data_IF_992566522983
#
_entry.id   IF_992566522983
#
_cell.length_a   1.000
_cell.length_b   1.000
_cell.length_c   1.000
_cell.angle_alpha   90.00
_cell.angle_beta   90.00
_cell.angle_gamma   90.00
#
_symmetry.space_group_name_H-M   'P 1'
#
loop_
_entity.id
_entity.type
_entity.pdbx_description
1 polymer ?
#
# COMPACT_ATOMS: atom_id res chain seq x y z
N UNK A 1 12.10 -10.75 -6.65
CA UNK A 1 11.15 -9.74 -6.68
C UNK A 1 10.41 -10.30 -4.76
N UNK A 2 9.86 -9.41 -4.14
CA UNK A 2 9.02 -9.83 -2.83
C UNK A 2 7.70 -8.70 -2.97
N UNK A 3 6.66 -9.60 -2.60
CA UNK A 3 5.41 -8.92 -2.35
C UNK A 3 5.30 -8.38 -0.76
N UNK A 4 4.99 -6.74 -0.68
CA UNK A 4 4.78 -6.24 0.64
C UNK A 4 3.03 -6.62 1.16
N UNK A 5 2.59 -6.75 1.61
CA UNK A 5 1.35 -6.52 2.58
C UNK A 5 0.98 -5.36 3.82
N UNK A 6 0.59 -4.47 3.65
CA UNK A 6 0.70 -3.54 4.43
C UNK A 6 -0.69 -3.33 4.52
N UNK A 7 -1.37 -3.70 5.68
CA UNK A 7 -2.76 -3.54 6.13
C UNK A 7 -3.25 -2.82 7.26
N UNK A 8 -4.07 -1.55 7.23
CA UNK A 8 -4.25 -0.33 8.01
C UNK A 8 -5.76 -0.36 8.62
N UNK A 9 -5.75 0.16 9.25
CA UNK A 9 -7.52 0.39 9.95
C UNK A 9 -7.96 2.10 9.58
N UNK A 10 -8.96 2.34 8.77
CA UNK A 10 -9.12 4.24 8.57
C UNK A 10 -10.01 3.95 9.78
N UNK A 11 -10.27 5.07 10.19
CA UNK A 11 -10.61 5.79 11.28
C UNK A 11 -12.71 5.93 10.84
N UNK A 12 -12.94 5.68 11.98
CA UNK A 12 -14.38 5.70 11.78
C UNK A 12 -15.01 6.87 11.07
N UNK A 13 -15.84 6.77 10.13
CA UNK A 13 -16.43 7.59 9.36
C UNK A 13 -15.80 8.24 8.55
N UNK A 14 -14.41 8.08 8.44
CA UNK A 14 -13.69 8.33 7.31
C UNK A 14 -13.22 7.76 5.48
N UNK A 15 -13.66 6.62 6.04
CA UNK A 15 -13.92 5.84 5.16
C UNK A 15 -13.65 6.60 3.33
N UNK A 16 -14.47 6.82 3.25
CA UNK A 16 -15.13 7.61 1.33
C UNK A 16 -14.27 8.88 1.72
N UNK A 17 -13.64 9.75 2.24
CA UNK A 17 -13.14 10.62 1.95
C UNK A 17 -11.92 9.91 2.05
N UNK A 18 -11.06 9.53 2.94
CA UNK A 18 -9.94 8.75 2.43
C UNK A 18 -9.49 8.14 0.99
N UNK A 19 -10.69 7.19 0.97
CA UNK A 19 -10.54 6.88 -0.55
C UNK A 19 -10.77 7.62 -1.75
N UNK A 20 -10.93 8.85 -1.77
CA UNK A 20 -11.42 9.96 -2.32
C UNK A 20 -9.70 10.63 -2.76
N UNK A 21 -9.28 10.88 -1.44
CA UNK A 21 -7.48 11.32 -1.30
C UNK A 21 -6.91 10.11 -1.44
N UNK A 22 -7.03 8.66 -1.47
CA UNK A 22 -5.66 7.79 -1.95
C UNK A 22 -5.79 8.05 -3.40
N UNK A 23 -7.15 8.04 -4.04
CA UNK A 23 -7.39 7.86 -5.59
C UNK A 23 -6.59 8.96 -6.03
N UNK A 24 -6.81 10.38 -6.05
CA UNK A 24 -6.51 11.57 -6.15
C UNK A 24 -5.11 12.31 -5.58
N UNK A 25 -4.26 12.12 -4.80
CA UNK A 25 -3.05 12.47 -4.22
C UNK A 25 -2.01 11.18 -3.95
N UNK A 26 -2.52 9.91 -3.22
CA UNK A 26 -1.25 9.46 -2.84
C UNK A 26 -1.24 8.69 -4.11
N UNK A 27 -2.42 7.39 -4.78
CA UNK A 27 -1.29 6.59 -5.49
C UNK A 27 -0.49 6.96 -6.68
N UNK A 28 -0.68 8.41 -7.01
CA UNK A 28 0.06 9.03 -7.83
C UNK A 28 1.44 8.85 -7.14
N UNK A 29 1.67 9.34 -6.40
CA UNK A 29 3.54 9.03 -5.31
C UNK A 29 3.69 8.02 -6.48
N UNK A 30 3.18 6.45 -6.02
CA UNK A 30 3.55 5.54 -5.86
C UNK A 30 4.50 5.40 -7.20
N UNK A 31 3.90 6.06 -8.41
CA UNK A 31 4.80 6.21 -9.59
C UNK A 31 6.55 6.47 -9.57
N UNK A 32 6.32 6.91 -8.38
CA UNK A 32 7.84 7.62 -8.07
C UNK A 32 8.36 6.89 -7.16
N UNK A 33 8.02 5.56 -6.60
CA UNK A 33 8.71 4.73 -5.50
C UNK A 33 9.96 3.86 -6.57
N UNK A 34 11.26 4.12 -6.12
CA UNK A 34 12.53 3.27 -6.93
C UNK A 34 12.15 1.95 -6.56
N UNK A 35 12.32 1.36 -7.49
CA UNK A 35 11.89 -0.68 -7.19
C UNK A 35 10.99 -0.76 -6.79
N UNK A 36 9.52 -0.09 -6.90
CA UNK A 36 8.35 -0.63 -6.67
C UNK A 36 7.52 -0.69 -8.04
N UNK A 37 7.36 -2.34 -8.23
CA UNK A 37 6.92 -3.21 -9.76
C UNK A 37 5.29 -2.71 -9.84
N UNK A 38 4.88 -2.99 -8.87
CA UNK A 38 3.62 -2.88 -8.68
C UNK A 38 2.96 -2.20 -7.24
N UNK A 39 1.62 -1.59 -7.43
CA UNK A 39 1.03 -0.93 -6.60
C UNK A 39 -0.41 -1.33 -6.50
N UNK A 40 -0.66 -1.80 -5.28
CA UNK A 40 -2.60 -2.05 -5.27
C UNK A 40 -3.19 -1.58 -3.73
N UNK A 41 -3.99 -0.75 -4.14
CA UNK A 41 -4.78 -0.93 -2.79
C UNK A 41 -6.09 -1.36 -2.66
N UNK A 42 -6.27 -2.13 -1.95
CA UNK A 42 -7.79 -3.23 -1.59
C UNK A 42 -8.49 -2.62 -0.60
N UNK A 43 -9.73 -2.37 -0.94
CA UNK A 43 -10.60 -2.01 0.46
C UNK A 43 -11.10 -3.51 0.69
N UNK A 44 -11.02 -3.64 2.13
CA UNK A 44 -12.30 -4.47 2.67
C UNK A 44 -13.52 -4.96 2.44
N UNK A 45 -13.81 -6.03 2.01
CA UNK A 45 -15.19 -6.18 1.95
C UNK A 45 -16.05 -6.25 3.21
N UNK A 46 -15.05 -7.63 4.30
CA UNK A 46 -15.59 -7.81 5.60
C UNK A 46 -15.73 -6.78 6.64
N UNK A 47 -14.47 -6.16 6.50
CA UNK A 47 -14.62 -5.02 7.54
C UNK A 47 -13.95 -3.46 6.64
N UNK A 48 -14.97 -3.05 6.27
CA UNK A 48 -15.16 -2.18 5.32
C UNK A 48 -14.18 -0.32 6.12
N UNK A 49 -13.58 -0.25 6.97
CA UNK A 49 -12.81 0.47 7.22
C UNK A 49 -11.12 -0.23 7.26
N UNK A 50 -11.09 -1.28 6.73
CA UNK A 50 -9.33 -1.49 6.42
C UNK A 50 -9.37 -1.73 4.87
N UNK A 51 -8.24 -1.21 5.05
CA UNK A 51 -7.49 -1.25 3.32
C UNK A 51 -6.10 -2.09 3.17
N UNK A 52 -5.49 -2.36 2.51
CA UNK A 52 -4.24 -3.17 2.42
C UNK A 52 -4.03 -2.66 1.21
N UNK A 53 -2.74 -1.97 1.15
CA UNK A 53 -1.50 -1.92 0.18
C UNK A 53 -1.29 -3.87 -0.45
N UNK A 54 -0.75 -3.95 -1.36
CA UNK A 54 -0.39 -5.25 -1.94
C UNK A 54 0.81 -4.48 -3.12
N UNK A 55 1.72 -4.76 -2.89
CA UNK A 55 3.08 -4.08 -3.47
C UNK A 55 3.90 -5.02 -3.86
N UNK A 56 4.51 -4.80 -5.31
CA UNK A 56 5.31 -5.78 -5.17
C UNK A 56 6.97 -4.61 -5.85
N UNK A 57 7.95 -5.58 -4.55
CA UNK A 57 8.99 -4.67 -4.74
C UNK A 57 10.16 -5.14 -5.61
N UNK A 58 11.26 -4.89 -6.09
CA UNK A 58 12.21 -5.64 -6.69
C UNK A 58 13.31 -6.51 -5.59
N UNK A 59 12.99 -6.22 -4.32
CA UNK A 59 13.84 -6.53 -3.28
C UNK A 59 13.41 -6.24 -1.77
N UNK A 60 13.13 -6.42 -0.38
CA UNK A 60 13.27 -5.82 0.46
C UNK A 60 13.90 -4.70 0.89
N UNK A 61 15.48 -4.92 0.08
CA UNK A 61 16.26 -3.40 0.24
C UNK A 61 15.50 -2.45 -0.71
N UNK A 62 15.12 -2.25 -1.69
CA UNK A 62 14.51 -1.61 -2.24
C UNK A 62 13.20 -1.07 -1.88
N UNK A 63 12.32 -1.78 -1.12
CA UNK A 63 11.28 -1.32 -0.35
C UNK A 63 11.98 -0.43 1.25
N UNK A 64 13.16 -0.99 1.64
CA UNK A 64 13.69 -0.14 2.39
C UNK A 64 14.22 0.97 2.26
N UNK A 65 14.53 1.01 1.06
CA UNK A 65 15.48 2.47 0.45
C UNK A 65 14.61 3.44 0.11
N UNK A 66 13.40 3.46 -0.11
CA UNK A 66 11.93 3.89 -0.90
C UNK A 66 11.58 4.96 0.55
N UNK A 67 11.87 4.20 2.09
CA UNK A 67 11.39 4.78 2.43
C UNK A 67 11.91 6.26 3.19
N UNK A 68 13.01 6.47 2.50
CA UNK A 68 14.00 7.72 2.56
C UNK A 68 13.65 8.81 1.45
N UNK A 69 12.96 8.20 1.03
CA UNK A 69 12.55 9.25 -0.72
C UNK A 69 11.37 9.85 -0.19
N UNK A 70 11.35 11.06 -0.83
CA UNK A 70 10.83 11.96 -0.74
C UNK A 70 8.97 11.72 -0.84
N UNK A 71 9.07 10.97 -2.16
CA UNK A 71 7.66 10.82 -2.46
C UNK A 71 6.50 9.62 -1.30
N UNK A 72 8.11 9.07 -1.03
CA UNK A 72 6.75 7.50 -0.15
C UNK A 72 6.69 8.73 1.27
N UNK A 73 7.81 9.24 1.86
CA UNK A 73 7.47 10.49 2.93
C UNK A 73 5.97 11.04 2.77
N UNK A 74 5.84 11.56 1.33
CA UNK A 74 4.79 12.10 1.05
C UNK A 74 3.27 11.53 1.78
N UNK A 75 3.28 10.07 0.48
CA UNK A 75 3.06 9.16 0.55
C UNK A 75 2.28 8.58 2.54
N UNK A 76 3.31 8.69 3.27
CA UNK A 76 2.83 8.19 4.57
C UNK A 76 2.00 9.22 5.05
N UNK A 77 2.58 10.57 4.71
CA UNK A 77 1.80 11.78 5.39
C UNK A 77 0.35 11.95 5.37
N UNK A 78 -0.12 11.25 3.80
CA UNK A 78 -1.42 11.60 3.15
C UNK A 78 -1.76 10.63 4.36
N UNK A 79 -1.72 9.35 4.32
CA UNK A 79 -2.01 8.51 4.88
C UNK A 79 -2.36 8.18 6.21
N UNK A 80 -1.81 8.65 7.08
CA UNK A 80 -1.53 8.60 8.26
C UNK A 80 -2.89 9.57 8.96
N UNK A 81 -2.82 10.95 8.20
CA UNK A 81 -3.97 11.32 9.00
C UNK A 81 -5.36 10.68 8.61
N UNK A 82 -5.60 9.39 8.05
CA UNK A 82 -6.78 8.49 7.85
C UNK A 82 -6.65 7.51 9.20
N UNK A 83 -5.49 7.21 9.30
CA UNK A 83 -5.13 5.87 10.39
C UNK A 83 -5.21 6.05 11.64
N UNK A 84 -6.17 4.39 12.29
CA UNK A 84 -6.42 4.57 13.21
C UNK A 84 -5.78 3.54 14.14
N UNK A 85 -4.92 2.70 12.75
CA UNK A 85 -4.27 1.76 13.45
C UNK A 85 -3.40 1.11 12.09
N UNK A 86 -2.46 0.03 12.51
CA UNK A 86 -1.47 -0.95 11.24
C UNK A 86 -1.32 -2.24 11.77
N UNK A 87 -1.55 -2.90 11.22
CA UNK A 87 -0.82 -4.42 11.20
C UNK A 87 0.79 -4.39 10.80
N UNK A 88 1.66 -5.28 11.47
CA UNK A 88 2.74 -5.49 10.92
C UNK A 88 2.81 -5.75 9.29
N UNK A 89 3.85 -4.71 8.87
CA UNK A 89 4.34 -4.55 7.49
C UNK A 89 4.88 -6.05 7.24
N UNK A 90 4.14 -6.96 6.64
CA UNK A 90 4.55 -8.16 6.30
C UNK A 90 5.78 -8.10 4.43
N UNK A 91 6.60 -9.31 4.36
CA UNK A 91 7.29 -9.72 2.82
C UNK A 91 6.81 -11.12 2.41
N UNK A 92 6.74 -11.31 1.08
CA UNK A 92 6.48 -12.83 0.95
C UNK A 92 7.01 -12.65 -0.49
N UNK A 93 7.52 -14.14 -0.92
CA UNK A 93 7.90 -14.48 -2.08
C UNK A 93 6.88 -15.62 -2.43
N UNK A 94 6.75 -15.24 -3.84
CA UNK A 94 5.68 -16.20 -4.94
C UNK A 94 6.60 -17.63 -4.92
N UNK A 95 5.46 -18.82 -5.06
CA UNK A 95 5.55 -19.65 -4.81
C UNK A 95 5.34 -20.29 -6.20
N UNK A 96 5.87 -20.66 -6.76
CA UNK A 96 5.53 -21.26 -8.14
C UNK A 96 4.66 -20.53 -9.17
N UNK A 97 4.08 -21.15 -10.21
CA UNK A 97 2.94 -20.38 -10.68
C UNK A 97 2.01 -20.63 -10.99
N UNK A 98 0.64 -19.85 -11.13
CA UNK A 98 -0.68 -19.93 -11.16
C UNK A 98 -1.46 -19.26 -12.35
N UNK A 99 -3.11 -19.34 -11.84
CA UNK A 99 -3.49 -18.44 -12.96
C UNK A 99 -3.16 -16.80 -12.61
N UNK A 100 -3.31 -16.07 -13.66
CA UNK A 100 -2.57 -14.83 -13.61
C UNK A 100 -4.14 -13.89 -12.72
N UNK A 101 -3.90 -13.30 -11.89
CA UNK A 101 -4.85 -12.69 -11.32
C UNK A 101 -5.36 -11.45 -12.36
N UNK A 102 -7.05 -11.96 -12.14
CA UNK A 102 -7.65 -10.52 -12.77
C UNK A 102 -7.28 -8.98 -12.32
N UNK A 103 -7.09 -7.94 -13.46
CA UNK A 103 -7.02 -6.81 -13.18
C UNK A 103 -7.94 -6.26 -13.01
#
# INVERSE_FOLDING_TARGET
MVLERAEICIREGKIEEFLAVLESQALPLTTRFAGCRSFRALRGVDDVNSVMFLVEWESIEAHLASRAEPAHAEFRRIVVRYTSGAKPTVHFEPIGTGPSMPR
#
